data_IF_216646670913
#
_entry.id   IF_216646670913
#
_cell.length_a   1.000
_cell.length_b   1.000
_cell.length_c   1.000
_cell.angle_alpha   90.00
_cell.angle_beta   90.00
_cell.angle_gamma   90.00
#
_symmetry.space_group_name_H-M   'P 1'
#
loop_
_entity.id
_entity.type
_entity.pdbx_description
1 polymer ?
#
# COMPACT_ATOMS: atom_id res chain seq x y z
N UNK A 1 -8.66 15.21 18.41
CA UNK A 1 -9.44 14.91 17.27
C UNK A 1 -8.82 13.73 16.60
N UNK A 2 -9.25 12.76 15.63
CA UNK A 2 -8.52 11.53 15.19
C UNK A 2 -8.17 12.09 13.57
N UNK A 3 -7.30 11.99 13.31
CA UNK A 3 -6.65 12.11 12.06
C UNK A 3 -6.42 10.73 11.48
N UNK A 4 -7.26 10.85 10.08
CA UNK A 4 -7.31 9.51 9.44
C UNK A 4 -6.30 9.28 8.05
N UNK A 5 -5.48 8.46 7.80
CA UNK A 5 -4.59 8.49 6.44
C UNK A 5 -5.37 7.16 5.88
N UNK A 6 -5.63 7.29 4.98
CA UNK A 6 -5.81 6.51 3.37
C UNK A 6 -4.33 5.97 3.07
N UNK A 7 -3.74 4.74 3.32
CA UNK A 7 -3.18 4.29 1.84
C UNK A 7 -3.66 2.96 1.16
N UNK A 8 -3.36 3.42 0.44
CA UNK A 8 -4.26 2.89 -1.21
C UNK A 8 -2.97 1.85 -1.87
N UNK A 9 -3.96 0.85 -2.60
CA UNK A 9 -3.03 0.08 -3.70
C UNK A 9 -2.73 -1.05 -3.00
N UNK A 10 -1.45 -1.40 -3.66
CA UNK A 10 -1.08 -3.07 -3.21
C UNK A 10 0.69 -3.24 -3.45
N UNK A 11 0.73 -4.21 -3.03
CA UNK A 11 2.52 -4.62 -3.06
C UNK A 11 3.43 -3.87 -2.02
N UNK A 12 4.56 -3.88 -2.91
CA UNK A 12 5.69 -3.42 -2.17
C UNK A 12 5.49 -1.74 -1.85
N UNK A 13 4.97 -1.19 -3.19
CA UNK A 13 4.93 0.30 -2.89
C UNK A 13 3.82 0.53 -1.76
N UNK A 14 2.67 -0.37 -1.54
CA UNK A 14 2.29 0.18 -0.44
C UNK A 14 2.61 -0.14 0.67
N UNK A 15 3.12 -1.41 1.11
CA UNK A 15 4.40 -1.51 2.26
C UNK A 15 5.00 -0.40 2.25
N UNK A 16 5.34 0.35 1.44
CA UNK A 16 6.58 1.56 1.48
C UNK A 16 5.85 2.86 1.97
N UNK A 17 4.42 3.17 1.69
CA UNK A 17 3.79 4.19 1.92
C UNK A 17 3.55 3.66 3.51
N UNK A 18 2.71 2.98 4.02
CA UNK A 18 2.56 2.51 4.89
C UNK A 18 3.34 3.00 6.07
N UNK A 19 4.99 2.23 6.02
CA UNK A 19 6.32 2.11 6.97
C UNK A 19 6.66 3.85 6.65
N UNK A 20 6.58 4.70 5.92
CA UNK A 20 6.72 6.13 5.90
C UNK A 20 5.56 6.67 6.69
N UNK A 21 4.23 6.77 6.72
CA UNK A 21 3.05 7.15 7.22
C UNK A 21 3.48 6.56 9.09
N UNK A 22 3.98 5.47 9.26
CA UNK A 22 4.17 5.16 10.60
C UNK A 22 5.17 5.90 11.24
N UNK A 23 6.15 5.85 10.56
CA UNK A 23 7.65 6.77 10.98
C UNK A 23 7.02 8.39 11.16
N UNK A 24 6.41 9.02 10.14
CA UNK A 24 5.66 10.23 9.92
C UNK A 24 5.53 10.42 11.49
N UNK A 25 4.16 9.49 11.76
CA UNK A 25 3.51 9.54 12.98
C UNK A 25 4.54 9.13 14.18
N UNK A 26 5.57 8.08 14.14
CA UNK A 26 6.68 7.75 15.33
C UNK A 26 7.22 9.90 15.66
N UNK A 27 7.33 10.03 14.67
CA UNK A 27 8.00 11.41 14.85
C UNK A 27 7.31 12.50 15.62
N UNK A 28 5.98 11.91 15.54
CA UNK A 28 4.65 13.19 16.41
C UNK A 28 4.19 12.48 17.50
N UNK A 29 4.91 11.23 17.76
CA UNK A 29 5.25 10.81 19.79
C UNK A 29 3.77 9.80 19.40
N UNK A 30 3.49 9.06 18.46
CA UNK A 30 2.59 7.86 18.65
C UNK A 30 3.58 6.66 18.39
N UNK A 31 4.45 5.77 19.70
CA UNK A 31 4.96 4.74 19.92
C UNK A 31 4.49 3.50 19.71
N UNK A 32 2.83 3.27 19.75
CA UNK A 32 2.09 2.23 19.81
C UNK A 32 1.22 2.21 18.42
N UNK A 33 1.35 1.09 18.04
CA UNK A 33 0.57 1.09 16.52
C UNK A 33 -0.58 -0.34 16.84
N UNK A 34 -1.72 -0.08 16.90
CA UNK A 34 -2.80 -1.33 17.52
C UNK A 34 -3.60 -1.53 15.73
N UNK A 35 -3.42 -2.77 16.14
CA UNK A 35 -4.02 -3.42 14.31
C UNK A 35 -5.15 -4.13 14.48
N UNK A 36 -6.01 -3.82 13.84
CA UNK A 36 -7.21 -4.16 13.47
C UNK A 36 -7.53 -4.51 11.70
N UNK A 37 -8.72 -5.33 11.38
CA UNK A 37 -9.19 -5.86 10.04
C UNK A 37 -9.95 -5.35 10.18
N UNK A 38 -10.32 -4.60 8.64
CA UNK A 38 -11.39 -3.83 8.48
C UNK A 38 -13.28 -4.72 8.53
N UNK A 39 -12.97 -6.45 9.22
CA UNK A 39 -13.85 -7.08 9.08
C UNK A 39 -14.18 -6.47 10.94
N UNK A 40 -13.18 -6.51 11.97
CA UNK A 40 -13.17 -5.94 13.10
C UNK A 40 -14.31 -4.47 13.23
N UNK A 41 -14.76 -3.82 12.29
CA UNK A 41 -15.19 -2.40 12.51
C UNK A 41 -15.93 -2.21 14.00
N UNK A 42 -16.92 -3.10 14.58
CA UNK A 42 -17.24 -3.26 15.88
C UNK A 42 -16.57 -2.31 17.04
N UNK A 43 -15.46 -3.30 17.04
CA UNK A 43 -14.13 -3.02 17.96
C UNK A 43 -13.18 -2.26 17.71
N UNK A 44 -13.08 -1.54 16.61
CA UNK A 44 -12.10 -0.40 15.95
C UNK A 44 -13.42 1.16 16.78
N UNK A 45 -14.25 0.63 16.18
CA UNK A 45 -14.90 1.72 16.58
C UNK A 45 -15.22 1.61 18.52
N UNK A 46 -15.01 0.72 19.11
CA UNK A 46 -14.56 1.05 20.36
C UNK A 46 -13.39 1.42 21.05
N UNK A 47 -12.67 1.08 20.17
CA UNK A 47 -11.60 1.48 20.90
C UNK A 47 -11.15 2.78 20.55
N UNK A 48 -11.85 3.32 19.28
CA UNK A 48 -11.66 4.77 19.50
C UNK A 48 -12.31 5.39 20.02
N UNK A 49 -13.75 5.53 20.58
CA UNK A 49 -14.49 6.03 22.17
C UNK A 49 -13.84 6.03 23.06
N UNK A 50 -12.91 4.69 23.52
CA UNK A 50 -12.56 4.10 24.56
C UNK A 50 -11.49 5.32 24.75
N UNK A 51 -11.24 6.47 25.59
CA UNK A 51 -10.11 7.46 25.74
C UNK A 51 -9.18 6.77 26.80
N UNK A 52 -8.12 6.62 26.65
CA UNK A 52 -6.47 5.82 27.35
C UNK A 52 -6.90 7.09 28.76
N UNK A 53 -6.52 5.95 29.91
CA UNK A 53 -6.51 6.60 30.92
C UNK A 53 -5.55 7.67 30.92
N UNK A 54 -4.71 8.06 29.89
CA UNK A 54 -3.54 8.62 30.69
C UNK A 54 -3.01 9.41 29.27
N UNK A 55 -4.35 9.93 28.25
CA UNK A 55 -4.01 11.17 27.72
C UNK A 55 -2.64 10.68 26.11
N UNK A 56 -2.43 9.49 26.38
CA UNK A 56 -1.66 8.36 25.53
C UNK A 56 -1.84 8.78 23.75
N UNK A 57 -0.97 9.41 23.17
CA UNK A 57 -1.53 9.40 21.38
C UNK A 57 -1.35 7.52 21.01
N UNK A 58 -2.97 7.49 20.52
CA UNK A 58 -2.63 6.19 19.60
C UNK A 58 -2.84 6.14 18.57
N UNK A 59 -2.29 5.44 17.90
CA UNK A 59 -2.35 5.27 16.49
C UNK A 59 -2.82 3.23 16.40
N UNK A 60 -4.09 3.53 15.31
CA UNK A 60 -4.46 2.15 14.98
C UNK A 60 -4.13 2.19 13.45
N UNK A 61 -3.68 0.75 12.86
CA UNK A 61 -3.77 0.11 11.45
C UNK A 61 -4.98 -0.51 11.30
N UNK A 62 -5.79 -0.34 10.42
CA UNK A 62 -7.10 -1.17 9.71
C UNK A 62 -5.90 -1.83 8.44
N UNK A 63 -6.12 -2.92 8.48
CA UNK A 63 -5.61 -4.06 7.35
C UNK A 63 -6.75 -4.50 6.74
N UNK A 64 -6.77 -4.50 5.37
CA UNK A 64 -8.20 -4.96 4.54
C UNK A 64 -9.50 -3.95 4.80
N UNK A 65 -8.87 -2.70 4.67
CA UNK A 65 -9.95 -1.57 5.12
C UNK A 65 -11.53 -1.24 4.08
N UNK A 66 -10.90 -2.29 2.72
CA UNK A 66 -12.29 -2.34 1.85
C UNK A 66 -13.07 -3.55 2.69
N UNK A 67 -13.07 -4.03 3.13
CA UNK A 67 -13.99 -4.53 4.41
C UNK A 67 -14.43 -3.98 5.49
N UNK A 68 -14.11 -2.25 5.36
CA UNK A 68 -14.78 -1.62 6.70
C UNK A 68 -16.82 -1.30 5.26
N UNK A 69 -17.56 -2.20 5.86
CA UNK A 69 -18.65 -1.97 4.99
C UNK A 69 -19.34 -2.03 5.76
N UNK A 70 -21.04 -1.72 5.15
CA UNK A 70 -20.36 -0.25 3.85
C UNK A 70 -20.58 0.99 4.92
N UNK A 71 -19.69 1.60 3.25
CA UNK A 71 -19.52 3.10 4.07
C UNK A 71 -20.60 3.43 3.63
N UNK A 72 -20.87 4.39 4.57
CA UNK A 72 -22.10 5.37 4.09
C UNK A 72 -22.26 6.30 2.60
N UNK A 73 -22.98 6.35 1.89
CA UNK A 73 -23.06 6.81 0.40
C UNK A 73 -23.32 8.49 0.78
N UNK A 74 -22.19 8.54 1.11
CA UNK A 74 -22.17 10.32 1.50
C UNK A 74 -20.94 10.53 2.55
N UNK A 75 -20.46 11.98 2.98
CA UNK A 75 -19.92 12.05 3.63
C UNK A 75 -20.43 11.41 4.82
N UNK A 76 -19.17 11.26 6.02
CA UNK A 76 -19.79 10.51 7.16
C UNK A 76 -21.09 10.69 7.64
N UNK A 77 -21.51 9.66 8.32
CA UNK A 77 -23.17 10.19 8.59
C UNK A 77 -23.49 10.97 9.75
N UNK A 78 -24.11 12.31 9.58
CA UNK A 78 -24.36 13.51 10.69
C UNK A 78 -24.56 12.37 11.99
N UNK A 79 -23.92 13.42 13.02
CA UNK A 79 -24.37 12.24 14.56
C UNK A 79 -23.19 11.93 15.22
N UNK A 80 -23.13 10.82 15.53
CA UNK A 80 -21.80 10.47 16.98
C UNK A 80 -20.57 10.30 15.87
N UNK A 81 -20.66 9.65 14.79
CA UNK A 81 -19.40 9.37 13.69
C UNK A 81 -18.78 11.45 13.60
N UNK A 82 -19.26 12.16 13.29
CA UNK A 82 -18.83 13.74 13.31
C UNK A 82 -18.59 14.36 14.68
N UNK A 83 -18.83 13.96 15.58
CA UNK A 83 -18.77 14.45 16.88
C UNK A 83 -17.39 13.63 17.75
N UNK A 84 -17.23 12.45 17.32
CA UNK A 84 -16.38 11.26 17.43
C UNK A 84 -15.01 12.09 16.67
N UNK A 85 -15.14 12.72 15.54
CA UNK A 85 -14.03 12.97 14.44
C UNK A 85 -13.52 14.21 15.05
N UNK A 86 -14.34 15.10 15.97
CA UNK A 86 -13.91 16.53 16.27
C UNK A 86 -13.89 16.20 17.64
N UNK A 87 -14.71 15.55 18.66
CA UNK A 87 -13.93 15.71 20.03
C UNK A 87 -13.28 14.42 20.39
N UNK A 88 -13.01 13.63 19.80
CA UNK A 88 -12.01 12.50 20.60
C UNK A 88 -10.60 12.36 20.73
N UNK A 89 -9.60 12.04 21.28
CA UNK A 89 -8.51 12.01 21.78
C UNK A 89 -8.11 11.97 20.43
N UNK A 90 -6.83 12.60 20.93
CA UNK A 90 -5.41 12.25 19.60
C UNK A 90 -5.30 10.98 19.77
N UNK A 91 -5.64 10.96 18.11
CA UNK A 91 -5.90 9.26 17.59
C UNK A 91 -5.89 9.73 15.92
N UNK A 92 -4.33 8.76 15.53
CA UNK A 92 -4.05 8.39 14.37
C UNK A 92 -4.57 7.22 13.40
N UNK A 93 -5.33 6.65 12.88
CA UNK A 93 -6.07 5.86 12.34
C UNK A 93 -5.34 5.61 10.77
N UNK A 94 -4.52 4.83 10.43
CA UNK A 94 -4.05 4.55 9.05
C UNK A 94 -5.26 3.26 8.28
N UNK A 95 -5.49 3.77 7.42
CA UNK A 95 -7.28 2.76 6.74
C UNK A 95 -5.73 2.22 5.90
N UNK A 96 -5.71 0.58 5.27
CA UNK A 96 -4.99 0.35 4.17
C UNK A 96 -6.19 -0.28 3.68
N UNK A 97 -5.97 0.45 2.18
CA UNK A 97 -6.89 -0.23 0.89
C UNK A 97 -6.27 -0.81 0.27
N UNK A 98 -6.62 -1.92 -0.11
CA UNK A 98 -6.24 -2.87 -1.20
C UNK A 98 -6.54 -2.21 -2.63
N UNK A 99 -7.61 -1.43 -3.06
CA UNK A 99 -8.16 -0.59 -4.31
C UNK A 99 -8.47 0.70 -4.08
N UNK A 100 -9.03 1.08 -4.54
CA UNK A 100 -9.21 2.67 -4.50
C UNK A 100 -10.04 2.94 -3.51
N UNK A 101 -10.04 4.08 -3.06
CA UNK A 101 -10.99 4.75 -2.26
C UNK A 101 -12.37 4.47 -2.31
N UNK A 102 -12.98 4.19 -1.64
CA UNK A 102 -14.48 4.33 -1.37
C UNK A 102 -14.94 6.15 -1.83
N UNK A 103 -16.24 5.78 -2.72
CA UNK A 103 -16.38 7.46 -2.85
C UNK A 103 -17.09 8.28 -1.83
N UNK A 104 -17.58 7.94 -0.90
CA UNK A 104 -17.65 8.59 0.13
C UNK A 104 -16.67 9.05 1.10
N UNK A 105 -15.53 7.95 1.39
CA UNK A 105 -14.11 8.36 1.53
C UNK A 105 -13.83 9.56 1.05
N UNK A 106 -13.68 9.76 -0.17
CA UNK A 106 -13.23 10.95 -1.31
C UNK A 106 -13.83 12.18 -0.75
N UNK A 107 -15.15 12.18 -0.28
CA UNK A 107 -15.97 13.47 0.05
C UNK A 107 -15.42 14.18 1.25
N UNK A 108 -14.40 13.56 2.13
CA UNK A 108 -14.16 14.19 3.86
C UNK A 108 -13.18 15.03 2.93
N UNK A 109 -13.39 15.93 4.55
CA UNK A 109 -12.49 17.22 4.20
C UNK A 109 -10.87 17.17 4.33
N UNK A 110 -9.90 17.33 3.82
CA UNK A 110 -8.39 16.64 3.72
C UNK A 110 -7.64 17.12 5.08
N UNK A 111 -8.39 17.62 6.21
CA UNK A 111 -8.07 17.57 7.45
C UNK A 111 -8.60 16.39 8.11
N UNK A 112 -9.47 16.03 7.67
CA UNK A 112 -9.81 14.27 8.41
C UNK A 112 -10.03 13.59 8.15
N UNK A 113 -9.50 13.77 6.62
CA UNK A 113 -8.96 11.94 5.35
C UNK A 113 -7.46 13.05 4.77
N UNK A 114 -6.40 12.28 4.72
CA UNK A 114 -5.35 12.59 3.98
C UNK A 114 -5.06 10.74 3.58
N UNK A 115 -4.91 11.40 2.07
CA UNK A 115 -5.15 10.01 1.25
C UNK A 115 -3.58 10.09 0.56
N UNK A 116 -2.50 8.74 0.69
CA UNK A 116 -1.86 8.31 0.49
C UNK A 116 -1.35 7.19 -0.78
N UNK A 117 -1.11 7.58 -2.16
CA UNK A 117 -0.93 6.30 -3.34
C UNK A 117 0.16 6.71 -3.43
N UNK A 118 0.46 5.02 -3.83
CA UNK A 118 1.67 4.82 -4.60
C UNK A 118 2.12 5.17 -5.81
N UNK A 119 3.03 5.62 -6.06
CA UNK A 119 3.61 5.70 -7.28
C UNK A 119 3.60 5.02 -8.64
N UNK A 120 2.24 5.59 -9.37
CA UNK A 120 2.22 4.66 -10.50
C UNK A 120 3.15 4.37 -10.88
N UNK A 121 3.83 2.71 -11.76
CA UNK A 121 4.42 2.28 -12.80
C UNK A 121 4.34 3.42 -13.67
N UNK A 122 5.40 3.44 -14.74
CA UNK A 122 5.48 4.24 -16.26
C UNK A 122 4.03 2.92 -17.24
N UNK A 123 3.42 4.07 -17.70
CA UNK A 123 2.69 3.25 -18.63
C UNK A 123 3.16 2.47 -19.81
N UNK A 124 3.93 3.61 -20.66
CA UNK A 124 5.15 2.90 -21.53
C UNK A 124 6.26 2.41 -21.23
N UNK A 125 6.44 0.72 -21.51
CA UNK A 125 7.26 -0.15 -21.60
C UNK A 125 8.83 0.60 -21.47
N UNK A 126 8.84 1.39 -22.58
CA UNK A 126 10.30 1.86 -21.95
C UNK A 126 10.66 2.54 -21.59
N UNK A 127 9.50 3.22 -20.60
CA UNK A 127 9.89 3.83 -19.19
C UNK A 127 10.06 3.38 -17.93
N UNK A 128 9.73 1.58 -18.11
CA UNK A 128 9.79 0.52 -17.38
C UNK A 128 10.91 0.18 -16.76
N UNK A 129 11.86 0.09 -17.30
CA UNK A 129 13.27 -0.44 -17.00
C UNK A 129 14.02 0.78 -15.94
N UNK A 130 13.83 1.79 -16.85
CA UNK A 130 14.43 2.97 -16.06
C UNK A 130 14.11 3.24 -14.74
N UNK A 131 12.18 3.33 -14.92
CA UNK A 131 11.84 3.30 -13.66
C UNK A 131 11.91 2.02 -12.22
N UNK A 132 12.38 1.01 -13.00
CA UNK A 132 12.38 -0.28 -11.89
C UNK A 132 13.78 -0.18 -11.70
N UNK A 133 14.72 -0.32 -12.54
CA UNK A 133 16.16 0.77 -11.83
C UNK A 133 16.46 1.29 -10.49
N UNK A 134 15.58 2.47 -10.21
CA UNK A 134 15.42 3.29 -10.15
C UNK A 134 14.85 2.80 -8.47
N UNK A 135 13.62 2.16 -9.00
CA UNK A 135 12.65 1.19 -7.46
C UNK A 135 13.60 0.47 -6.93
N UNK A 136 14.32 -0.19 -7.57
CA UNK A 136 15.45 -1.28 -7.25
C UNK A 136 16.52 -0.55 -6.81
N UNK A 137 17.12 0.25 -6.73
CA UNK A 137 18.01 0.96 -5.90
C UNK A 137 17.91 1.69 -4.63
N UNK A 138 16.62 2.06 -4.34
CA UNK A 138 15.98 2.61 -3.25
C UNK A 138 15.64 1.86 -2.47
N UNK A 139 15.61 0.30 -2.78
CA UNK A 139 15.38 -1.27 -2.14
C UNK A 139 16.60 -1.38 -1.74
N UNK A 140 18.14 -1.13 -2.19
CA UNK A 140 19.19 -1.36 -1.89
C UNK A 140 19.82 -2.38 -2.86
N UNK A 141 18.54 -3.08 -3.74
CA UNK A 141 18.18 -4.57 -5.28
C UNK A 141 19.39 -3.84 -6.31
N UNK A 142 20.34 -4.44 -6.05
CA UNK A 142 20.85 -4.62 -6.84
C UNK A 142 20.93 -5.20 -8.56
N UNK A 143 20.27 -4.48 -9.81
CA UNK A 143 19.73 -5.54 -10.62
C UNK A 143 20.46 -4.98 -12.11
N UNK A 144 20.91 -6.20 -12.96
CA UNK A 144 21.74 -5.67 -13.91
C UNK A 144 20.53 -5.09 -15.10
N UNK A 145 21.30 -4.28 -16.01
CA UNK A 145 20.30 -3.68 -16.96
C UNK A 145 19.37 -4.36 -17.77
N UNK A 146 20.21 -5.70 -18.75
CA UNK A 146 19.66 -6.81 -19.19
C UNK A 146 18.60 -7.79 -18.40
N UNK A 147 18.86 -7.75 -17.02
CA UNK A 147 17.59 -8.09 -16.39
C UNK A 147 16.43 -7.41 -16.20
N UNK A 148 16.72 -6.27 -15.68
CA UNK A 148 15.56 -5.17 -15.87
C UNK A 148 14.78 -5.32 -17.25
N UNK A 149 15.39 -5.05 -18.30
CA UNK A 149 14.91 -5.39 -19.70
C UNK A 149 13.83 -6.49 -19.91
N UNK A 150 14.88 -7.87 -19.10
CA UNK A 150 13.89 -9.32 -19.32
C UNK A 150 12.41 -9.02 -18.33
N UNK A 151 12.93 -8.70 -17.12
CA UNK A 151 11.64 -8.70 -16.38
C UNK A 151 10.47 -7.63 -16.89
N UNK A 152 11.16 -6.72 -17.54
CA UNK A 152 9.73 -5.46 -18.06
C UNK A 152 9.35 -6.02 -19.39
N UNK A 153 9.70 -7.12 -19.76
CA UNK A 153 8.86 -7.80 -21.65
C UNK A 153 8.16 -9.35 -20.66
N UNK A 154 8.83 -9.86 -19.31
CA UNK A 154 8.56 -10.78 -19.44
C UNK A 154 7.20 -10.65 -18.29
N UNK A 155 6.91 -9.39 -17.28
CA UNK A 155 5.65 -9.07 -16.65
C UNK A 155 4.50 -8.09 -16.89
N UNK A 156 3.58 -8.35 -17.60
CA UNK A 156 2.53 -7.58 -17.79
C UNK A 156 2.09 -6.64 -17.18
N UNK A 157 1.78 -7.04 -16.20
CA UNK A 157 1.72 -5.61 -15.11
C UNK A 157 2.68 -5.18 -14.58
N UNK A 158 3.04 -4.15 -15.04
CA UNK A 158 3.65 -3.24 -14.47
C UNK A 158 4.28 -3.07 -12.63
N UNK A 159 2.50 -3.41 -12.43
CA UNK A 159 2.43 -3.07 -10.42
C UNK A 159 3.49 -4.19 -10.05
N UNK A 160 3.22 -5.26 -10.61
CA UNK A 160 4.03 -6.55 -10.23
C UNK A 160 5.26 -6.72 -10.38
N UNK A 161 6.14 -5.96 -11.57
CA UNK A 161 7.38 -5.80 -11.86
C UNK A 161 8.25 -5.23 -10.23
N UNK A 162 7.85 -4.73 -9.10
CA UNK A 162 8.35 -4.65 -7.87
C UNK A 162 8.28 -5.95 -7.24
N UNK A 163 7.08 -6.74 -7.10
CA UNK A 163 6.89 -7.94 -6.37
C UNK A 163 8.43 -9.25 -7.27
N UNK A 164 8.49 -8.85 -8.55
CA UNK A 164 9.27 -9.93 -9.11
C UNK A 164 10.37 -9.31 -8.58
N UNK A 165 10.77 -8.17 -8.68
CA UNK A 165 12.37 -7.90 -8.20
C UNK A 165 12.36 -8.08 -6.84
N UNK A 166 11.47 -8.00 -6.05
CA UNK A 166 11.73 -8.47 -4.52
C UNK A 166 12.02 -9.72 -4.02
N UNK A 167 11.38 -10.74 -4.76
CA UNK A 167 11.72 -11.92 -4.95
C UNK A 167 12.89 -12.53 -5.58
N UNK A 168 12.94 -11.93 -6.63
CA UNK A 168 14.42 -12.15 -7.24
C UNK A 168 15.61 -11.29 -5.97
N UNK A 169 15.48 -10.88 -5.72
CA UNK A 169 16.47 -10.11 -4.86
C UNK A 169 16.71 -10.94 -3.27
N UNK A 170 15.49 -12.01 -2.34
CA UNK A 170 15.09 -12.93 -2.16
C UNK A 170 15.98 -14.08 -2.41
N UNK A 171 16.13 -14.57 -3.43
CA UNK A 171 16.59 -15.39 -3.81
C UNK A 171 17.72 -15.19 -4.37
N UNK A 172 18.58 -14.27 -4.42
CA UNK A 172 19.72 -14.11 -5.00
C UNK A 172 20.90 -13.56 -3.97
N UNK A 173 19.91 -14.08 -2.73
CA UNK A 173 20.85 -13.51 -1.62
C UNK A 173 21.76 -12.57 -1.16
N UNK A 174 21.08 -11.12 -1.82
CA UNK A 174 21.98 -9.97 -1.72
C UNK A 174 23.23 -9.97 -3.03
N UNK A 175 23.13 -11.49 -3.94
CA UNK A 175 24.21 -10.95 -5.04
C UNK A 175 23.88 -9.72 -5.87
N UNK A 176 23.85 -9.40 -7.19
CA UNK A 176 23.45 -8.74 -7.98
C UNK A 176 22.33 -9.38 -8.75
N UNK A 177 21.13 -9.60 -9.36
CA UNK A 177 20.51 -10.05 -10.15
C UNK A 177 20.99 -10.02 -11.38
N UNK A 178 20.99 -10.85 -12.67
CA UNK A 178 21.04 -11.15 -13.34
C UNK A 178 20.49 -11.78 -14.44
N UNK A 179 20.72 -11.72 -15.34
CA UNK A 179 19.12 -12.56 -16.77
C UNK A 179 19.27 -14.19 -16.31
N UNK A 180 20.14 -14.88 -15.87
CA UNK A 180 19.39 -16.66 -15.65
C UNK A 180 18.98 -16.50 -14.30
N UNK A 181 19.20 -15.38 -13.46
CA UNK A 181 18.21 -15.55 -12.23
C UNK A 181 16.95 -15.09 -12.36
N UNK A 182 16.67 -14.29 -13.97
CA UNK A 182 15.26 -13.92 -13.97
C UNK A 182 14.76 -15.15 -14.65
N UNK A 183 15.29 -15.81 -15.62
CA UNK A 183 15.58 -17.19 -16.75
C UNK A 183 14.52 -18.22 -15.73
N UNK A 184 15.62 -18.33 -14.52
CA UNK A 184 15.14 -19.69 -13.81
C UNK A 184 13.87 -19.31 -12.93
N UNK A 185 13.38 -18.32 -12.34
CA UNK A 185 12.67 -17.73 -11.47
C UNK A 185 11.20 -17.37 -11.85
N UNK A 186 11.49 -16.30 -12.91
CA UNK A 186 10.00 -15.74 -13.51
C UNK A 186 9.57 -16.19 -14.95
N UNK A 187 8.23 -16.27 -15.11
CA UNK A 187 7.07 -16.97 -15.75
C UNK A 187 7.12 -15.90 -16.96
N UNK A 188 7.80 -16.60 -17.85
CA UNK A 188 7.27 -15.48 -19.61
C UNK A 188 6.25 -15.54 -19.70
N UNK A 189 5.31 -14.61 -19.19
CA UNK A 189 3.59 -14.32 -19.34
C UNK A 189 3.22 -14.05 -20.63
N UNK A 190 4.10 -13.39 -21.56
CA UNK A 190 4.34 -12.96 -22.87
C UNK A 190 4.44 -13.99 -23.88
N UNK A 191 5.21 -14.74 -23.85
CA UNK A 191 5.90 -15.82 -24.37
C UNK A 191 4.33 -16.73 -24.26
N UNK A 192 3.71 -17.05 -23.19
CA UNK A 192 2.52 -18.28 -23.01
C UNK A 192 1.39 -17.35 -23.69
N UNK A 193 0.91 -16.13 -23.44
CA UNK A 193 -0.26 -15.76 -24.35
C UNK A 193 -0.11 -15.48 -26.00
N UNK A 194 1.22 -15.66 -26.44
CA UNK A 194 1.39 -15.34 -28.02
C UNK A 194 1.34 -17.07 -28.19
N UNK A 195 1.60 -18.30 -27.51
CA UNK A 195 1.64 -19.68 -28.00
C UNK A 195 0.32 -20.34 -27.70
N UNK A 196 -0.68 -19.27 -26.55
CA UNK A 196 -1.99 -19.98 -26.56
C UNK A 196 -2.87 -19.46 -27.42
N UNK A 197 -2.21 -18.31 -28.04
CA UNK A 197 -3.14 -17.55 -29.71
C UNK A 197 -2.83 -18.21 -30.98
N UNK A 198 -1.70 -19.31 -30.74
CA UNK A 198 -1.43 -19.97 -32.10
C UNK A 198 -2.34 -21.29 -31.85
N UNK A 199 -2.18 -22.04 -30.60
CA UNK A 199 -3.11 -23.45 -30.45
C UNK A 199 -4.50 -23.30 -30.85
N UNK A 200 -5.04 -21.81 -30.57
CA UNK A 200 -6.91 -22.16 -31.03
C UNK A 200 -7.10 -21.73 -32.41
#
# INVERSE_FOLDING_TARGET
MIHFIAVTGSGPSQRDLLAECKEELAQKGYETFERFSGQEWQDLFGALHTGGLFEELRAFVVEEADQLGPFPEGPFPEGPFEELFRSGPATACLLVFEKDLPPGLNSLPEDLLSVRRPVRPPFWPSERVPWLEREARKRGIKVSREAAQLLVEWTEDAVELLSEIEKLALASGGEPIGVELVEDLVVDEGGRQMLSLLDG
#
